data_IF_957029336352
#
_entry.id   IF_957029336352
#
_cell.length_a   1.000
_cell.length_b   1.000
_cell.length_c   1.000
_cell.angle_alpha   90.00
_cell.angle_beta   90.00
_cell.angle_gamma   90.00
#
_symmetry.space_group_name_H-M   'P 1'
#
loop_
_entity.id
_entity.type
_entity.pdbx_description
1 polymer ?
#
# COMPACT_ATOMS: atom_id res chain seq x y z
N UNK A 1 3.73 -38.41 24.35
CA UNK A 1 3.36 -36.95 24.01
C UNK A 1 1.97 -36.96 24.28
N UNK A 2 2.20 -36.43 25.49
CA UNK A 2 0.54 -35.87 25.95
C UNK A 2 -0.28 -34.56 24.93
N UNK A 3 -1.06 -35.06 25.63
CA UNK A 3 -2.64 -34.29 24.52
C UNK A 3 -2.10 -32.74 24.44
N UNK A 4 -1.74 -32.16 25.43
CA UNK A 4 -1.49 -31.07 25.63
C UNK A 4 -0.36 -30.27 24.41
N UNK A 5 0.76 -30.87 24.24
CA UNK A 5 1.76 -30.78 23.28
C UNK A 5 0.76 -30.53 21.71
N UNK A 6 0.25 -31.61 21.70
CA UNK A 6 -0.58 -31.45 20.21
C UNK A 6 -1.83 -29.99 19.75
N UNK A 7 -2.06 -30.02 20.94
CA UNK A 7 -3.07 -28.11 21.21
C UNK A 7 -2.13 -27.11 21.02
N UNK A 8 -1.51 -27.07 21.27
CA UNK A 8 -0.13 -26.37 21.05
C UNK A 8 0.31 -26.11 19.84
N UNK A 9 0.69 -27.71 19.37
CA UNK A 9 1.36 -27.34 17.48
C UNK A 9 -0.19 -27.17 16.92
N UNK A 10 -1.44 -27.30 17.28
CA UNK A 10 -2.63 -27.04 16.36
C UNK A 10 -3.08 -25.24 16.55
N UNK A 11 -2.70 -24.94 17.34
CA UNK A 11 -3.08 -23.67 17.88
C UNK A 11 -2.05 -22.80 17.15
N UNK A 12 -0.79 -22.93 16.89
CA UNK A 12 0.59 -22.53 16.27
C UNK A 12 0.34 -22.73 14.50
N UNK A 13 -0.29 -23.68 14.07
CA UNK A 13 -0.63 -24.34 12.64
C UNK A 13 -1.58 -23.37 12.41
N UNK A 14 -2.51 -22.75 13.57
CA UNK A 14 -4.03 -22.01 12.88
C UNK A 14 -3.72 -20.38 12.91
N UNK A 15 -2.43 -19.87 13.88
CA UNK A 15 -1.95 -18.52 14.16
C UNK A 15 -0.93 -18.28 12.39
N UNK A 16 -0.31 -18.71 12.64
CA UNK A 16 0.42 -19.17 11.06
C UNK A 16 -0.33 -18.74 9.63
N UNK A 17 -1.75 -19.96 9.97
CA UNK A 17 -2.57 -20.15 8.46
C UNK A 17 -3.07 -18.31 8.58
N UNK A 18 -3.86 -18.30 9.89
CA UNK A 18 -4.43 -16.85 9.80
C UNK A 18 -3.05 -15.68 9.62
N UNK A 19 -2.25 -15.54 9.88
CA UNK A 19 -1.39 -14.69 9.71
C UNK A 19 -0.57 -14.61 7.66
N UNK A 20 -0.83 -15.95 7.44
CA UNK A 20 -0.48 -16.03 5.67
C UNK A 20 -1.61 -15.40 5.05
N UNK A 21 -2.70 -15.73 6.00
CA UNK A 21 -3.80 -15.52 5.13
C UNK A 21 -4.02 -13.54 5.29
N UNK A 22 -3.74 -13.20 6.38
CA UNK A 22 -4.24 -11.67 6.81
C UNK A 22 -3.50 -11.26 5.72
N UNK A 23 -1.90 -11.43 5.39
CA UNK A 23 -0.80 -10.86 4.46
C UNK A 23 -1.04 -11.16 3.10
N UNK A 24 -1.52 -12.23 2.62
CA UNK A 24 -2.45 -12.78 1.30
C UNK A 24 -3.78 -11.71 1.08
N UNK A 25 -4.54 -11.90 1.58
CA UNK A 25 -5.10 -10.27 1.85
C UNK A 25 -5.02 -8.79 1.56
N UNK A 26 -3.91 -8.60 2.39
CA UNK A 26 -3.04 -7.14 2.48
C UNK A 26 -2.48 -7.06 1.11
N UNK A 27 -1.77 -8.20 0.55
CA UNK A 27 -1.12 -8.13 -0.72
C UNK A 27 -1.98 -7.91 -2.07
N UNK A 28 -3.22 -8.52 -2.06
CA UNK A 28 -4.14 -8.07 -2.47
C UNK A 28 -4.74 -6.74 -2.59
N UNK A 29 -5.22 -5.86 -1.48
CA UNK A 29 -5.87 -4.52 -1.38
C UNK A 29 -4.47 -4.00 -2.02
N UNK A 30 -3.43 -3.79 -1.68
CA UNK A 30 -2.23 -3.18 -2.33
C UNK A 30 -1.84 -3.29 -3.63
N UNK A 31 -2.43 -4.18 -4.27
CA UNK A 31 -2.50 -4.82 -5.70
C UNK A 31 -3.40 -4.03 -6.28
N UNK A 32 -4.87 -3.95 -5.77
CA UNK A 32 -5.49 -3.36 -6.67
C UNK A 32 -5.83 -1.30 -6.88
N UNK A 33 -5.07 -1.35 -4.98
CA UNK A 33 -5.23 -0.06 -4.85
C UNK A 33 -3.68 0.62 -5.89
N UNK A 34 -2.68 -0.23 -6.08
CA UNK A 34 -1.66 0.48 -7.26
C UNK A 34 -2.23 0.39 -8.88
N UNK A 35 -3.33 -0.62 -8.96
CA UNK A 35 -3.77 -0.88 -10.52
C UNK A 35 -5.00 0.59 -10.70
N UNK A 36 -5.64 0.67 -9.73
CA UNK A 36 -6.13 1.89 -9.35
C UNK A 36 -5.86 3.32 -9.83
N UNK A 37 -4.61 3.83 -8.62
CA UNK A 37 -4.09 4.89 -8.92
C UNK A 37 -3.57 5.05 -10.37
N UNK A 38 -2.55 3.93 -10.85
CA UNK A 38 -2.04 3.89 -12.18
C UNK A 38 -3.40 4.38 -13.53
N UNK A 39 -4.33 3.67 -13.24
CA UNK A 39 -5.63 4.16 -13.97
C UNK A 39 -5.29 5.27 -13.99
N UNK A 40 -5.58 5.63 -12.66
CA UNK A 40 -6.15 7.11 -12.66
C UNK A 40 -5.34 8.42 -12.98
N UNK A 41 -3.82 8.32 -12.35
CA UNK A 41 -2.61 8.71 -13.23
C UNK A 41 -2.40 8.97 -15.08
N UNK A 42 -2.92 7.66 -15.55
CA UNK A 42 -2.73 7.55 -16.86
C UNK A 42 -3.93 8.85 -17.69
N UNK A 43 -4.95 8.72 -16.91
CA UNK A 43 -5.94 9.58 -17.47
C UNK A 43 -6.10 11.11 -17.41
N UNK A 44 -5.79 11.72 -18.00
CA UNK A 44 -5.38 13.62 -17.72
C UNK A 44 -7.19 13.91 -17.84
N UNK A 45 -8.10 13.83 -17.94
CA UNK A 45 -8.89 14.58 -17.87
C UNK A 45 -9.82 14.01 -16.23
N UNK A 46 -10.24 12.75 -15.83
CA UNK A 46 -10.39 12.52 -14.82
C UNK A 46 -9.62 13.06 -13.56
N UNK A 47 -8.86 13.21 -13.58
CA UNK A 47 -8.02 13.74 -12.58
C UNK A 47 -7.69 15.17 -12.39
N UNK A 48 -7.72 16.00 -13.12
CA UNK A 48 -8.90 17.37 -12.85
C UNK A 48 -10.17 17.26 -12.99
N UNK A 49 -11.18 16.80 -13.58
CA UNK A 49 -12.85 16.59 -13.26
C UNK A 49 -13.01 16.21 -11.78
N UNK A 50 -12.07 15.99 -11.08
CA UNK A 50 -12.23 15.11 -9.72
C UNK A 50 -11.71 15.98 -8.86
N UNK A 51 -10.76 17.18 -8.97
CA UNK A 51 -10.01 18.27 -8.50
C UNK A 51 -9.39 17.52 -7.43
N UNK A 52 -8.51 16.37 -8.30
CA UNK A 52 -6.95 15.48 -7.87
C UNK A 52 -6.25 16.01 -8.08
N UNK A 53 -5.34 16.47 -7.12
CA UNK A 53 -3.86 16.68 -7.56
C UNK A 53 -3.03 15.74 -8.13
N UNK A 54 -2.51 15.81 -9.69
CA UNK A 54 -1.73 14.39 -9.70
C UNK A 54 -0.51 14.10 -9.27
N UNK A 55 0.22 15.14 -9.18
CA UNK A 55 1.49 15.59 -8.46
C UNK A 55 1.66 14.37 -7.33
N UNK A 56 0.09 14.81 -6.41
CA UNK A 56 0.09 14.82 -5.07
C UNK A 56 -0.01 13.12 -5.31
N UNK A 57 -0.96 12.37 -6.44
CA UNK A 57 -1.05 10.80 -6.44
C UNK A 57 -0.17 10.37 -7.13
N UNK A 58 0.75 10.73 -7.55
CA UNK A 58 2.44 10.04 -7.41
C UNK A 58 3.00 9.87 -6.84
N UNK A 59 3.01 11.11 -5.86
CA UNK A 59 3.79 11.02 -4.44
C UNK A 59 3.32 9.71 -3.82
N UNK A 60 1.88 9.76 -3.72
CA UNK A 60 1.37 8.77 -2.86
C UNK A 60 0.86 7.74 -3.89
N UNK A 61 1.41 7.05 -4.69
CA UNK A 61 1.61 5.82 -5.76
C UNK A 61 2.92 5.47 -5.57
N UNK A 62 4.20 6.84 -5.47
CA UNK A 62 5.24 6.18 -4.83
C UNK A 62 5.56 5.43 -3.51
N UNK A 63 5.22 6.04 -2.58
CA UNK A 63 5.13 6.04 -1.20
C UNK A 63 4.57 4.66 -1.17
N UNK A 64 3.32 4.11 -1.91
CA UNK A 64 2.75 2.81 -1.27
C UNK A 64 3.78 2.11 -2.17
N UNK A 65 4.41 2.37 -3.31
CA UNK A 65 5.46 1.52 -3.36
C UNK A 65 6.65 0.59 -2.72
N UNK A 66 6.99 2.22 -2.01
CA UNK A 66 7.87 2.13 -1.44
C UNK A 66 8.20 1.78 0.15
N UNK A 67 7.23 2.52 0.71
CA UNK A 67 7.08 2.44 1.85
C UNK A 67 8.20 3.33 2.74
N UNK A 68 8.64 4.20 1.65
CA UNK A 68 9.89 4.97 2.37
C UNK A 68 9.30 6.18 2.91
N UNK A 69 9.02 6.56 3.72
CA UNK A 69 8.80 8.15 4.91
C UNK A 69 9.63 9.14 4.32
N UNK A 70 10.89 9.00 4.76
CA UNK A 70 11.87 9.86 4.48
C UNK A 70 11.83 10.30 2.80
N UNK A 71 12.07 9.33 1.86
CA UNK A 71 11.09 9.85 0.76
C UNK A 71 10.23 10.56 0.20
N UNK A 72 8.79 10.19 0.97
CA UNK A 72 7.74 11.23 1.22
C UNK A 72 8.12 12.24 1.51
N UNK A 73 8.52 12.54 2.46
CA UNK A 73 8.76 14.10 2.99
C UNK A 73 9.36 14.93 2.11
N UNK A 74 10.53 14.06 1.57
CA UNK A 74 11.33 15.21 0.64
C UNK A 74 10.34 15.31 -0.82
N UNK A 75 9.58 14.51 -1.23
CA UNK A 75 8.86 14.87 -2.51
C UNK A 75 7.45 16.14 -2.28
N UNK A 76 7.80 15.67 -0.86
CA UNK A 76 6.02 16.80 -0.72
C UNK A 76 7.02 17.62 -0.48
N UNK A 77 8.23 17.92 0.25
CA UNK A 77 8.54 19.83 0.39
C UNK A 77 9.07 20.26 -1.05
N UNK A 78 9.58 19.43 -1.76
CA UNK A 78 9.84 19.41 -3.45
C UNK A 78 8.26 20.38 -3.78
N UNK A 79 7.20 19.58 -3.32
CA UNK A 79 6.08 20.05 -4.27
C UNK A 79 5.33 21.31 -3.62
N UNK A 80 5.76 21.72 -1.81
CA UNK A 80 5.15 22.69 -1.50
C UNK A 80 6.30 23.86 -2.01
N UNK A 81 7.49 23.73 -2.19
CA UNK A 81 8.57 24.85 -2.81
C UNK A 81 7.92 25.33 -4.20
N UNK A 82 7.11 24.64 -5.24
CA UNK A 82 6.43 24.26 -6.73
C UNK A 82 7.43 23.81 -7.43
N UNK A 83 8.64 23.16 -7.10
CA UNK A 83 9.57 22.75 -7.91
C UNK A 83 8.64 20.60 -8.54
N UNK A 84 8.80 21.05 -9.63
CA UNK A 84 8.26 19.57 -10.19
C UNK A 84 8.51 18.64 -9.48
N UNK A 85 7.88 17.37 -9.14
CA UNK A 85 8.88 16.25 -8.24
C UNK A 85 9.41 15.14 -9.20
#
# INVERSE_FOLDING_TARGET
MTNLSKLFDADEKVRRWTAEHENTAARLELAIMHRNMNYLISQHEPVATLGLDRNMLEIALQFINHGDLGRLDRDLAKLEKGDKA
#
